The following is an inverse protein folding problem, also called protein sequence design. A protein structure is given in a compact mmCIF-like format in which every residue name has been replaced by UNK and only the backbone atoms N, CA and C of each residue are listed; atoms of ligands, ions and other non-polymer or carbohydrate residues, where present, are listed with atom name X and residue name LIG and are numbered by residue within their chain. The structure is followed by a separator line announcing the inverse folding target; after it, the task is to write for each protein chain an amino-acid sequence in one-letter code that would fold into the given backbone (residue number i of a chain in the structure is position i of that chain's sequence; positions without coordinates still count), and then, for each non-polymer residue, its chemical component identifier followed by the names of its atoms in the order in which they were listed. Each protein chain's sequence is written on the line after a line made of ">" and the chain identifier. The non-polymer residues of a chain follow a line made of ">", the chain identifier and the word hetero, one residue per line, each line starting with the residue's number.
data_IF_901800466855
#
_entry.id   IF_901800466855
#
_cell.length_a   1.000
_cell.length_b   1.000
_cell.length_c   1.000
_cell.angle_alpha   90.00
_cell.angle_beta   90.00
_cell.angle_gamma   90.00
#
_symmetry.space_group_name_H-M   'P 1'
#
loop_
_entity.id
_entity.type
_entity.pdbx_description
1 polymer ?
#
# COMPACT_ATOMS: atom_id res chain seq x y z
N UNK A 1 10.01 7.88 16.43
CA UNK A 1 10.25 9.01 15.24
C UNK A 1 8.93 8.70 14.13
N UNK A 2 8.05 9.73 14.39
CA UNK A 2 6.84 9.91 13.51
C UNK A 2 7.24 9.90 12.19
N UNK A 3 6.35 8.69 11.34
CA UNK A 3 6.21 9.36 9.78
C UNK A 3 5.44 10.66 9.64
N UNK A 4 6.32 11.45 8.92
CA UNK A 4 5.30 12.91 9.07
C UNK A 4 4.22 12.91 7.49
N UNK A 5 3.21 13.81 7.83
CA UNK A 5 2.30 13.87 6.65
C UNK A 5 2.78 14.96 5.81
N UNK A 6 2.73 14.51 4.55
CA UNK A 6 3.11 15.20 3.36
C UNK A 6 1.65 16.04 2.73
N UNK A 7 1.45 17.23 2.11
CA UNK A 7 0.32 17.46 1.80
C UNK A 7 1.10 18.71 0.25
N UNK A 8 -0.22 18.17 -0.65
CA UNK A 8 0.14 19.31 -1.51
C UNK A 8 -1.59 19.94 -2.29
N UNK A 9 -1.45 20.64 -3.15
CA UNK A 9 -2.61 21.12 -3.99
C UNK A 9 -3.77 19.59 -4.53
N UNK A 10 -3.00 18.62 -4.46
CA UNK A 10 -3.64 17.17 -5.08
C UNK A 10 -3.74 16.15 -4.30
N UNK A 11 -3.09 15.86 -3.28
CA UNK A 11 -2.84 14.54 -2.57
C UNK A 11 -2.32 14.90 -1.43
N UNK A 12 -2.40 14.05 -0.29
CA UNK A 12 -2.00 13.36 0.86
C UNK A 12 -0.97 12.50 0.94
N UNK A 13 0.08 12.18 1.47
CA UNK A 13 0.83 11.32 1.55
C UNK A 13 1.19 11.05 3.23
N UNK A 14 0.56 9.95 4.09
CA UNK A 14 0.38 9.97 5.12
C UNK A 14 1.21 8.52 5.77
N UNK A 15 1.04 8.16 7.11
CA UNK A 15 2.40 7.26 7.39
C UNK A 15 0.54 6.00 6.91
N UNK A 16 1.14 4.35 6.48
CA UNK A 16 0.12 3.72 6.22
C UNK A 16 -0.40 2.85 7.51
N UNK A 17 -1.32 2.80 7.50
CA UNK A 17 -2.19 2.07 8.51
C UNK A 17 -3.30 1.16 8.02
N UNK A 18 -3.73 0.50 9.44
CA UNK A 18 -4.29 -1.17 8.78
C UNK A 18 -5.84 -0.57 7.89
N UNK A 19 -6.37 0.22 8.15
CA UNK A 19 -7.21 0.73 7.58
C UNK A 19 -7.04 0.48 5.69
N UNK A 20 -6.02 0.77 5.11
CA UNK A 20 -5.17 0.64 4.00
C UNK A 20 -5.72 -0.72 2.73
N UNK A 21 -5.55 -1.43 3.94
CA UNK A 21 -5.62 -2.77 3.27
C UNK A 21 -6.46 -2.95 1.92
N UNK A 22 -8.02 -2.48 2.17
CA UNK A 22 -8.93 -2.54 1.05
C UNK A 22 -8.01 -1.88 -0.42
N UNK A 23 -7.36 -0.80 0.13
CA UNK A 23 -6.72 0.02 -1.20
C UNK A 23 -5.46 -0.58 -2.15
N UNK A 24 -4.78 -1.55 -0.68
CA UNK A 24 -3.75 -1.72 -1.32
C UNK A 24 -4.07 -3.36 -1.66
N UNK A 25 -5.18 -4.32 -1.66
CA UNK A 25 -6.03 -5.24 -1.98
C UNK A 25 -6.05 -4.90 -3.43
N UNK A 26 -7.05 -3.66 -3.74
CA UNK A 26 -6.93 -3.28 -4.83
C UNK A 26 -6.04 -2.81 -5.93
N UNK A 27 -4.94 -2.41 -5.58
CA UNK A 27 -3.38 -2.29 -6.20
C UNK A 27 -3.13 -3.71 -6.06
N UNK A 28 -3.18 -4.37 -5.65
CA UNK A 28 -1.78 -5.46 -5.67
C UNK A 28 -2.77 -7.17 -6.89
N UNK A 29 -4.03 -6.99 -6.19
CA UNK A 29 -4.92 -7.76 -7.21
C UNK A 29 -4.93 -7.53 -9.19
N UNK A 30 -4.21 -6.23 -9.51
CA UNK A 30 -4.27 -5.59 -10.47
C UNK A 30 -3.28 -6.44 -11.11
N UNK A 31 -3.43 -7.11 -12.27
CA UNK A 31 -1.86 -8.33 -12.90
C UNK A 31 -1.24 -6.98 -13.70
N UNK A 32 -1.73 -5.76 -13.99
CA UNK A 32 -1.40 -5.04 -14.97
C UNK A 32 -0.24 -4.31 -13.80
N UNK A 33 -0.60 -3.45 -13.04
CA UNK A 33 0.81 -3.64 -11.37
C UNK A 33 1.70 -4.24 -11.38
N UNK A 34 1.22 -4.98 -11.11
CA UNK A 34 1.70 -6.78 -10.09
C UNK A 34 3.09 -6.91 -11.45
N UNK A 35 3.00 -7.00 -12.39
CA UNK A 35 3.61 -7.94 -13.17
C UNK A 35 4.96 -7.78 -13.42
N UNK A 36 5.54 -6.83 -12.27
CA UNK A 36 7.15 -6.48 -12.98
C UNK A 36 7.27 -6.64 -10.75
N UNK A 37 5.99 -6.60 -9.91
CA UNK A 37 6.45 -6.72 -8.28
C UNK A 37 6.10 -7.86 -8.09
N UNK A 38 6.02 -9.27 -8.39
CA UNK A 38 5.89 -10.57 -7.94
C UNK A 38 4.40 -10.70 -7.56
N UNK A 39 2.98 -9.94 -8.33
CA UNK A 39 2.01 -10.52 -7.89
C UNK A 39 1.09 -10.88 -9.05
N UNK A 40 0.08 -11.25 -9.45
CA UNK A 40 -0.78 -10.43 -8.25
C UNK A 40 -0.92 -11.21 -7.48
N UNK A 41 -1.48 -10.59 -5.82
CA UNK A 41 -1.35 -11.01 -4.91
C UNK A 41 -3.55 -10.88 -4.15
N UNK A 42 -4.05 -11.17 -4.73
CA UNK A 42 -5.48 -11.70 -4.13
C UNK A 42 -5.94 -12.01 -3.04
N UNK A 43 -4.91 -12.42 -2.06
CA UNK A 43 -5.94 -12.76 -0.83
C UNK A 43 -5.66 -11.89 0.37
N UNK A 44 -6.11 -11.27 1.09
CA UNK A 44 -5.77 -10.27 1.80
C UNK A 44 -5.00 -10.20 3.19
N UNK A 45 -4.74 -11.81 3.52
CA UNK A 45 -3.48 -11.96 4.29
C UNK A 45 -2.32 -11.89 3.40
N UNK A 46 -1.85 -12.40 2.49
CA UNK A 46 -0.92 -12.11 1.51
C UNK A 46 -0.66 -10.76 1.27
N UNK A 47 -1.62 -9.74 0.42
CA UNK A 47 -2.13 -8.61 0.54
C UNK A 47 -1.24 -7.42 1.75
N UNK A 48 -2.16 -8.00 2.75
CA UNK A 48 -1.46 -7.29 4.23
C UNK A 48 0.07 -7.45 4.38
N UNK A 49 0.61 -8.45 4.11
CA UNK A 49 2.44 -8.71 4.17
C UNK A 49 2.84 -8.09 3.51
N UNK A 50 2.74 -7.59 1.78
CA UNK A 50 2.95 -6.51 1.51
C UNK A 50 3.47 -5.70 1.61
N UNK A 51 1.91 -5.00 2.39
CA UNK A 51 1.67 -3.32 2.84
C UNK A 51 2.62 -3.76 4.13
N UNK A 52 3.02 -4.59 5.19
CA UNK A 52 3.82 -4.55 6.31
C UNK A 52 5.25 -4.53 5.70
N UNK A 53 5.47 -5.23 4.63
CA UNK A 53 6.85 -4.66 4.05
C UNK A 53 7.08 -2.97 3.42
N UNK A 54 5.91 -2.68 3.56
CA UNK A 54 5.94 -1.21 3.01
C UNK A 54 6.17 -0.23 4.58
N UNK A 55 6.59 -0.95 5.71
CA UNK A 55 5.75 -0.12 7.19
C UNK A 55 7.15 1.15 7.09
N UNK A 56 7.26 2.04 7.26
CA UNK A 56 8.10 2.88 6.97
C UNK A 56 7.77 3.80 6.27
N UNK A 57 6.92 3.82 5.46
CA UNK A 57 6.87 4.50 4.08
C UNK A 57 5.25 5.19 3.97
N UNK A 58 4.92 5.78 3.01
CA UNK A 58 4.05 6.63 2.64
C UNK A 58 3.01 6.02 1.77
N UNK A 59 1.59 6.13 2.31
CA UNK A 59 0.62 6.26 0.88
C UNK A 59 -0.40 7.51 0.89
#
# INVERSE_FOLDING_TARGET
>A
MAIPTLATARLILRPIENGDVDGFTRIWSDPEFARHVGGPVTSPDAVWHQMAGCAGCWL
#
